data_IF_965250612238
#
_entry.id   IF_965250612238
#
_cell.length_a   1.000
_cell.length_b   1.000
_cell.length_c   1.000
_cell.angle_alpha   90.00
_cell.angle_beta   90.00
_cell.angle_gamma   90.00
#
_symmetry.space_group_name_H-M   'P 1'
#
loop_
_entity.id
_entity.type
_entity.pdbx_description
1 polymer ?
#
# COMPACT_ATOMS: atom_id res chain seq x y z
N UNK A 1 -3.10 -0.43 27.36
CA UNK A 1 -1.98 -0.38 25.91
C UNK A 1 -1.55 -1.54 25.43
N UNK A 2 -3.41 -2.14 24.47
CA UNK A 2 -3.67 -3.38 23.75
C UNK A 2 -2.62 -3.18 22.60
N UNK A 3 -1.01 -3.94 22.64
CA UNK A 3 -0.24 -4.04 20.95
C UNK A 3 -0.61 -5.35 20.64
N UNK A 4 -1.34 -5.45 19.76
CA UNK A 4 -1.68 -6.76 18.95
C UNK A 4 -0.67 -7.08 17.82
N UNK A 5 0.49 -8.22 18.04
CA UNK A 5 1.21 -8.68 17.20
C UNK A 5 0.35 -9.29 16.07
N UNK A 6 0.05 -9.02 15.14
CA UNK A 6 -0.04 -9.86 13.80
C UNK A 6 0.38 -11.41 13.14
N UNK A 7 0.11 -12.42 14.37
CA UNK A 7 0.15 -13.55 13.92
C UNK A 7 -0.32 -14.51 13.10
N UNK A 8 -1.37 -13.97 12.45
CA UNK A 8 -2.52 -14.49 11.69
C UNK A 8 -2.43 -13.56 10.10
N UNK A 9 -1.97 -14.06 9.41
CA UNK A 9 -1.94 -13.43 8.09
C UNK A 9 -2.91 -13.05 7.41
N UNK A 10 -4.35 -12.98 7.59
CA UNK A 10 -5.33 -12.81 7.38
C UNK A 10 -5.53 -10.97 7.67
N UNK A 11 -4.76 -11.39 8.59
CA UNK A 11 -4.46 -9.85 9.64
C UNK A 11 -3.94 -8.51 9.17
N UNK A 12 -2.93 -9.60 7.78
CA UNK A 12 -1.39 -8.34 7.28
C UNK A 12 -2.31 -7.30 6.42
N UNK A 13 -2.34 -6.14 6.95
CA UNK A 13 -2.12 -5.27 5.36
C UNK A 13 -1.84 -5.71 4.19
N UNK A 14 -2.58 -5.21 3.17
CA UNK A 14 -1.95 -5.53 1.95
C UNK A 14 -0.52 -4.76 2.07
N UNK A 15 0.39 -5.65 1.35
CA UNK A 15 1.67 -5.06 0.57
C UNK A 15 2.02 -4.76 -0.69
N UNK A 16 2.28 -3.22 -0.87
CA UNK A 16 2.14 -3.10 -1.85
C UNK A 16 4.06 -2.59 -2.22
N UNK A 17 4.55 -2.24 -2.98
CA UNK A 17 6.17 -1.65 -3.32
C UNK A 17 5.29 -1.02 -5.07
N UNK A 18 6.51 -0.01 -5.12
CA UNK A 18 6.24 0.75 -6.21
C UNK A 18 7.58 0.50 -6.45
N UNK A 19 7.79 -0.08 -8.36
CA UNK A 19 9.26 -0.02 -8.90
C UNK A 19 9.87 0.88 -9.12
N UNK A 20 9.06 2.45 -9.59
CA UNK A 20 9.54 3.42 -9.48
C UNK A 20 8.24 4.61 -8.87
N UNK A 21 9.21 5.11 -8.10
CA UNK A 21 8.33 6.09 -6.98
C UNK A 21 7.97 7.48 -8.01
N UNK A 22 8.07 7.48 -9.05
CA UNK A 22 7.66 8.75 -10.15
C UNK A 22 6.67 8.14 -11.06
N UNK A 23 6.05 6.88 -10.96
CA UNK A 23 5.48 6.42 -11.77
C UNK A 23 4.54 5.40 -10.93
N UNK A 24 2.98 5.82 -10.64
CA UNK A 24 1.93 5.64 -10.02
C UNK A 24 1.57 4.07 -10.46
N UNK A 25 2.07 3.81 -11.83
CA UNK A 25 1.42 2.32 -12.61
C UNK A 25 2.35 1.46 -12.33
N UNK A 26 3.50 1.58 -11.51
CA UNK A 26 4.45 1.11 -11.26
C UNK A 26 4.13 -0.18 -10.06
N UNK A 27 3.18 0.16 -9.07
CA UNK A 27 2.94 -0.44 -8.35
C UNK A 27 2.38 -1.87 -8.32
N UNK A 28 3.16 -2.57 -7.26
CA UNK A 28 2.94 -4.24 -7.48
C UNK A 28 2.58 -4.59 -6.06
N UNK A 29 2.03 -5.40 -6.00
CA UNK A 29 1.69 -6.70 -4.64
C UNK A 29 2.77 -7.21 -3.92
N UNK A 30 3.11 -7.36 -2.81
CA UNK A 30 4.24 -7.96 -2.52
C UNK A 30 3.65 -9.31 -1.89
N UNK A 31 4.18 -10.61 -1.75
CA UNK A 31 4.06 -11.34 -0.89
C UNK A 31 4.85 -11.75 0.65
N UNK A 32 3.80 -11.39 1.05
CA UNK A 32 4.78 -11.25 2.94
C UNK A 32 5.36 -12.81 3.09
N UNK A 33 5.26 -13.89 2.25
CA UNK A 33 6.29 -15.05 2.44
C UNK A 33 7.16 -15.20 1.22
N UNK A 34 7.32 -14.13 0.44
CA UNK A 34 8.14 -14.24 -0.71
C UNK A 34 8.72 -12.75 -0.71
N UNK A 35 9.06 -11.92 0.21
CA UNK A 35 9.49 -10.98 -0.02
C UNK A 35 11.18 -10.48 -1.30
N UNK A 36 11.50 -12.03 -0.36
CA UNK A 36 13.17 -12.30 -1.68
C UNK A 36 12.51 -12.56 -3.23
N UNK A 37 11.64 -12.43 -3.77
CA UNK A 37 10.75 -12.58 -5.01
C UNK A 37 10.80 -11.01 -5.40
N UNK A 38 10.73 -10.08 -4.50
CA UNK A 38 10.61 -9.04 -4.91
C UNK A 38 11.74 -7.98 -4.63
N UNK A 39 12.50 -8.40 -3.36
CA UNK A 39 13.61 -8.07 -3.19
C UNK A 39 14.75 -8.55 -3.00
N UNK A 40 15.03 -9.49 -3.41
CA UNK A 40 16.25 -10.04 -3.68
C UNK A 40 16.52 -11.14 -2.51
N UNK A 41 17.58 -12.51 -2.76
CA UNK A 41 17.67 -13.22 -1.69
C UNK A 41 18.68 -12.93 -0.46
N UNK A 42 17.46 -13.19 0.64
CA UNK A 42 17.85 -12.61 2.26
C UNK A 42 16.82 -11.75 2.67
N UNK A 43 16.09 -10.98 2.13
CA UNK A 43 14.84 -9.78 2.46
C UNK A 43 14.21 -11.16 3.17
N UNK A 44 13.40 -10.64 4.19
CA UNK A 44 12.11 -11.10 5.01
C UNK A 44 11.56 -10.54 5.95
N UNK A 45 10.30 -10.86 6.19
CA UNK A 45 9.70 -9.96 6.99
C UNK A 45 9.72 -10.20 8.21
N UNK A 46 10.24 -9.11 8.92
CA UNK A 46 11.02 -9.19 10.40
C UNK A 46 9.39 -9.23 11.59
N UNK A 47 8.64 -8.06 11.42
CA UNK A 47 8.03 -7.65 12.13
C UNK A 47 6.74 -6.81 11.38
N UNK A 48 5.06 -6.94 11.31
CA UNK A 48 4.17 -6.08 11.69
C UNK A 48 3.73 -5.72 13.04
N UNK A 49 3.25 -4.74 12.69
CA UNK A 49 2.60 -3.77 14.16
C UNK A 49 1.71 -3.05 13.82
N UNK A 50 0.88 -3.10 14.31
CA UNK A 50 -0.79 -2.55 13.74
C UNK A 50 -0.97 -1.99 15.39
N UNK A 51 -0.98 -0.78 16.02
CA UNK A 51 -1.36 0.14 16.75
C UNK A 51 -2.60 0.98 16.69
N UNK A 52 -3.63 1.21 17.66
CA UNK A 52 -4.60 2.22 17.65
C UNK A 52 -3.70 3.08 18.36
N UNK A 53 -3.72 4.48 17.77
CA UNK A 53 -3.05 5.64 18.93
C UNK A 53 -3.80 6.97 18.12
N UNK A 54 -3.74 7.66 19.20
CA UNK A 54 -4.33 9.16 19.53
C UNK A 54 -3.07 9.96 18.38
N UNK A 55 -2.06 9.89 18.62
CA UNK A 55 -0.71 10.21 17.97
C UNK A 55 -1.27 10.96 16.10
N UNK A 56 -1.10 12.18 15.89
CA UNK A 56 -1.58 12.89 14.60
C UNK A 56 -1.29 11.73 13.80
N UNK A 57 -1.38 11.69 12.45
CA UNK A 57 -1.58 11.34 11.35
C UNK A 57 -0.03 11.82 11.10
N UNK A 58 1.32 10.95 10.33
CA UNK A 58 2.29 11.15 9.46
C UNK A 58 2.12 11.87 8.49
N UNK A 59 2.98 13.05 8.28
CA UNK A 59 2.83 12.93 6.69
C UNK A 59 4.18 13.51 6.18
N UNK A 60 4.33 13.50 4.95
CA UNK A 60 5.47 13.20 4.21
C UNK A 60 5.93 12.11 2.77
N UNK A 61 4.82 11.64 3.17
CA UNK A 61 4.73 10.33 1.88
C UNK A 61 4.38 11.04 0.48
N UNK A 62 3.82 12.04 0.88
CA UNK A 62 3.10 13.14 -0.78
C UNK A 62 4.61 13.38 -1.46
N UNK A 63 5.50 13.66 -0.34
CA UNK A 63 7.13 14.53 -0.96
C UNK A 63 7.73 13.12 -1.61
N UNK A 64 7.75 11.72 -0.91
CA UNK A 64 8.08 10.65 -1.83
C UNK A 64 7.66 10.31 -2.98
N UNK A 65 5.86 10.59 -3.25
CA UNK A 65 5.04 9.98 -3.77
C UNK A 65 4.75 11.34 -4.64
N UNK A 66 5.65 11.99 -5.16
CA UNK A 66 5.33 13.55 -5.49
C UNK A 66 3.89 13.43 -6.53
N UNK A 67 3.59 12.35 -7.05
CA UNK A 67 1.98 12.28 -7.83
C UNK A 67 0.82 12.03 -7.18
N UNK A 68 1.02 11.66 -5.60
CA UNK A 68 -0.22 11.46 -4.98
C UNK A 68 -1.06 12.46 -5.03
N UNK A 69 -0.66 14.14 -5.02
CA UNK A 69 -1.46 15.22 -4.70
C UNK A 69 -2.07 15.80 -6.68
N UNK A 70 -1.49 15.31 -7.01
CA UNK A 70 -2.53 15.57 -8.17
C UNK A 70 -3.01 14.21 -9.23
N UNK A 71 -3.13 13.10 -8.94
CA UNK A 71 -3.23 11.32 -9.26
C UNK A 71 -4.72 11.60 -8.84
N UNK A 72 -5.87 11.40 -9.24
CA UNK A 72 -7.19 10.99 -9.11
C UNK A 72 -7.63 9.39 -9.84
N UNK A 73 -8.27 8.95 -8.84
CA UNK A 73 -8.95 7.54 -9.15
C UNK A 73 -7.47 6.02 -8.65
N UNK A 74 -8.17 5.42 -9.42
CA UNK A 74 -6.95 4.02 -9.39
C UNK A 74 -5.41 4.16 -9.95
N UNK A 75 -4.51 4.08 -9.45
CA UNK A 75 -3.49 4.14 -10.01
C UNK A 75 -2.90 3.85 -11.46
N UNK A 76 -3.90 2.44 -11.99
CA UNK A 76 -3.61 1.92 -13.11
C UNK A 76 -4.67 2.14 -13.48
N UNK A 77 -4.17 2.56 -15.13
CA UNK A 77 -5.92 2.78 -15.81
C UNK A 77 -6.94 1.38 -15.93
N UNK A 78 -7.86 1.60 -15.50
CA UNK A 78 -9.16 0.45 -15.79
C UNK A 78 -9.25 0.46 -16.74
N UNK A 79 -9.43 -1.01 -17.62
CA UNK A 79 -10.13 -0.73 -19.18
C UNK A 79 -11.46 -0.78 -19.24
N UNK A 80 -12.53 -0.11 -19.82
CA UNK A 80 -13.60 0.13 -20.08
C UNK A 80 -14.25 -1.02 -20.01
N UNK A 81 -14.12 -2.16 -20.51
CA UNK A 81 -15.09 -3.75 -20.16
C UNK A 81 -14.86 -4.66 -18.66
N UNK A 82 -13.25 -4.06 -18.16
CA UNK A 82 -13.41 -4.54 -16.94
C UNK A 82 -13.79 -4.07 -16.06
N UNK A 83 -14.39 -5.13 -14.43
CA UNK A 83 -15.14 -4.03 -13.13
C UNK A 83 -13.64 -4.30 -12.52
N UNK A 84 -14.29 -3.07 -11.73
CA UNK A 84 -13.11 -3.27 -10.48
C UNK A 84 -12.57 -4.54 -9.57
N UNK A 85 -13.78 -5.56 -9.53
CA UNK A 85 -14.04 -6.92 -8.67
C UNK A 85 -12.89 -7.87 -9.18
N UNK A 86 -12.34 -7.63 -11.19
CA UNK A 86 -11.88 -8.21 -12.07
C UNK A 86 -10.24 -7.90 -11.93
N UNK A 87 -9.55 -6.29 -11.53
CA UNK A 87 -8.39 -5.83 -11.14
C UNK A 87 -7.84 -6.50 -9.88
N UNK A 88 -6.02 -6.83 -10.32
CA UNK A 88 -5.33 -7.38 -9.22
C UNK A 88 -5.59 -6.79 -8.33
N UNK A 89 -5.95 -6.97 -6.88
CA UNK A 89 -5.70 -5.65 -6.02
C UNK A 89 -4.80 -5.02 -5.27
N UNK A 90 -3.59 -5.21 -6.17
CA UNK A 90 -2.88 -3.43 -6.04
C UNK A 90 -3.24 -2.57 -7.25
N UNK A 91 -4.25 -3.24 -8.22
CA UNK A 91 -4.43 -2.53 -9.42
C UNK A 91 -5.75 -1.20 -8.65
N UNK A 92 -6.31 -1.73 -7.47
CA UNK A 92 -7.54 -1.54 -7.13
C UNK A 92 -7.65 -0.29 -6.22
N UNK A 93 -6.08 0.23 -5.99
CA UNK A 93 -5.38 0.99 -4.91
C UNK A 93 -5.34 2.15 -5.81
N UNK A 94 -5.67 3.60 -5.12
CA UNK A 94 -5.77 4.88 -5.53
C UNK A 94 -5.98 5.51 -5.00
N UNK A 95 -5.16 7.21 -5.25
CA UNK A 95 -4.50 7.94 -4.42
C UNK A 95 -4.97 8.22 -3.22
N UNK A 96 -5.91 7.80 -2.65
CA UNK A 96 -6.65 8.06 -1.64
C UNK A 96 -6.51 7.07 -0.08
N UNK A 97 -6.02 5.48 -0.64
CA UNK A 97 -5.67 4.63 0.17
C UNK A 97 -4.33 4.54 1.05
N UNK A 98 -3.57 6.03 0.59
CA UNK A 98 -2.24 6.47 0.94
C UNK A 98 -2.41 7.77 1.16
N UNK A 99 -3.90 8.51 1.49
CA UNK A 99 -4.26 9.21 2.24
C UNK A 99 -5.58 9.17 3.13
N UNK A 100 -4.90 9.39 4.61
CA UNK A 100 -6.13 9.40 5.36
C UNK A 100 -6.39 11.09 5.33
N UNK A 101 -7.59 11.28 5.04
CA UNK A 101 -8.51 12.62 5.18
C UNK A 101 -8.92 13.00 6.69
N UNK A 102 -7.75 14.12 7.36
CA UNK A 102 -8.77 14.09 8.97
C UNK A 102 -9.82 14.58 8.50
N UNK A 103 -10.96 14.01 8.66
CA UNK A 103 -11.89 15.01 9.19
C UNK A 103 -11.58 15.70 10.31
N UNK A 104 -11.69 17.19 10.32
CA UNK A 104 -11.76 17.85 11.29
C UNK A 104 -13.56 17.73 11.72
#
# INVERSE_FOLDING_TARGET
RNRGHIRNRSAYPMLVTFGDLSDPTSVAQVDPDDLAASFGTGTTLKRITVQMTDDPVTSGIEQRLGWLDRHRGSLVKRKPDQTLGEMPAAHRIGSTDFRRKVEL
#
